data_IF_926431890564
#
_entry.id   IF_926431890564
#
_cell.length_a   1.000
_cell.length_b   1.000
_cell.length_c   1.000
_cell.angle_alpha   90.00
_cell.angle_beta   90.00
_cell.angle_gamma   90.00
#
_symmetry.space_group_name_H-M   'P 1'
#
loop_
_entity.id
_entity.type
_entity.pdbx_description
1 polymer ?
#
# COMPACT_ATOMS: atom_id res chain seq x y z
N UNK A 1 16.28 4.62 7.09
CA UNK A 1 16.82 4.04 5.54
C UNK A 1 16.71 5.50 4.96
N UNK A 2 17.16 5.80 3.54
CA UNK A 2 16.88 6.50 2.97
C UNK A 2 15.85 6.29 2.12
N UNK A 3 14.85 6.71 1.68
CA UNK A 3 13.92 7.22 0.76
C UNK A 3 14.52 7.76 -0.68
N UNK A 4 14.90 6.89 -1.39
CA UNK A 4 15.07 7.45 -2.88
C UNK A 4 13.80 7.44 -3.46
N UNK A 5 13.35 8.71 -3.95
CA UNK A 5 11.84 8.79 -4.55
C UNK A 5 12.84 8.57 -6.40
N UNK A 6 12.04 7.88 -7.14
CA UNK A 6 12.17 8.24 -8.44
C UNK A 6 11.18 8.52 -9.23
N UNK A 7 11.71 10.10 -9.53
CA UNK A 7 11.03 11.29 -9.77
C UNK A 7 10.32 10.46 -11.37
N UNK A 8 11.18 10.25 -11.96
CA UNK A 8 10.57 9.59 -13.51
C UNK A 8 9.55 8.71 -13.16
N UNK A 9 9.29 7.59 -12.19
CA UNK A 9 8.01 6.86 -11.57
C UNK A 9 6.81 7.98 -11.22
N UNK A 10 6.75 8.61 -10.92
CA UNK A 10 5.87 10.23 -10.49
C UNK A 10 5.29 9.11 -9.17
N UNK A 11 6.37 8.87 -8.00
CA UNK A 11 6.24 8.88 -6.63
C UNK A 11 5.59 10.01 -5.61
N UNK A 12 4.34 10.05 -5.44
CA UNK A 12 3.95 10.79 -4.37
C UNK A 12 3.58 10.03 -2.89
N UNK A 13 4.17 9.68 -1.50
CA UNK A 13 4.42 9.34 -0.59
C UNK A 13 2.68 10.23 0.06
N UNK A 14 2.22 9.03 0.16
CA UNK A 14 0.89 8.98 1.34
C UNK A 14 1.72 9.17 2.72
N UNK A 15 1.70 10.18 3.47
CA UNK A 15 2.24 10.27 4.64
C UNK A 15 1.08 10.60 6.09
N UNK A 16 0.28 11.00 5.48
CA UNK A 16 -1.26 11.38 6.66
C UNK A 16 -1.79 9.99 6.71
N UNK A 17 -1.57 9.63 8.01
CA UNK A 17 -2.39 8.30 8.59
C UNK A 17 -3.97 8.55 8.73
N UNK A 18 -4.69 10.10 8.59
CA UNK A 18 -5.79 9.52 9.08
C UNK A 18 -6.23 9.94 7.48
N UNK A 19 -5.55 10.27 6.35
CA UNK A 19 -5.99 10.12 5.11
C UNK A 19 -6.09 8.86 4.62
N UNK A 20 -4.86 7.50 5.16
CA UNK A 20 -4.87 5.87 4.88
C UNK A 20 -6.15 5.64 5.59
N UNK A 21 -6.25 5.64 6.72
CA UNK A 21 -7.58 5.18 7.48
C UNK A 21 -9.14 5.50 6.59
N UNK A 22 -8.99 6.85 6.58
CA UNK A 22 -10.48 7.44 5.86
C UNK A 22 -10.59 6.55 4.25
N UNK A 23 -9.62 6.35 3.75
CA UNK A 23 -9.75 5.42 2.36
C UNK A 23 -9.99 3.75 2.85
N UNK A 24 -9.13 3.44 3.40
CA UNK A 24 -9.85 1.97 4.21
C UNK A 24 -10.77 1.54 4.94
N UNK A 25 -11.46 2.80 5.00
CA UNK A 25 -12.73 2.83 5.85
C UNK A 25 -13.98 3.00 4.86
N UNK A 26 -13.76 3.75 3.87
CA UNK A 26 -14.35 3.94 2.70
C UNK A 26 -14.61 2.31 2.06
N UNK A 27 -13.17 2.01 1.62
CA UNK A 27 -13.25 0.48 1.32
C UNK A 27 -14.52 -0.87 2.04
N UNK A 28 -14.56 -0.42 3.07
CA UNK A 28 -15.24 -1.26 3.70
C UNK A 28 -16.57 -0.81 4.12
N UNK A 29 -16.93 -0.39 3.26
CA UNK A 29 -18.54 0.31 2.76
C UNK A 29 -19.21 -0.85 2.56
N UNK A 30 -18.66 -1.44 1.46
CA UNK A 30 -18.90 -3.26 0.60
C UNK A 30 -18.25 -4.24 0.65
N UNK A 31 -19.14 -5.27 0.84
CA UNK A 31 -18.26 -6.40 0.99
C UNK A 31 -17.44 -6.72 -0.31
N UNK A 32 -15.92 -7.10 -0.26
CA UNK A 32 -15.46 -7.46 -0.85
C UNK A 32 -14.32 -8.69 -0.69
N UNK A 33 -13.61 -9.27 -1.47
CA UNK A 33 -13.03 -10.61 -0.94
C UNK A 33 -11.78 -10.77 -1.79
N UNK A 34 -11.54 -9.79 -2.61
CA UNK A 34 -10.06 -10.03 -3.54
C UNK A 34 -9.89 -8.32 -3.25
N UNK A 35 -8.81 -7.86 -3.29
CA UNK A 35 -8.23 -6.86 -3.08
C UNK A 35 -6.89 -7.16 -3.72
N UNK A 36 -6.52 -5.67 -4.31
CA UNK A 36 -5.20 -5.01 -5.49
C UNK A 36 -4.60 -3.81 -4.96
N UNK A 37 -3.90 -3.60 -4.57
CA UNK A 37 -2.75 -2.13 -4.30
C UNK A 37 -2.26 -2.38 -5.66
N UNK A 38 -1.97 -1.20 -6.26
CA UNK A 38 -1.33 -0.76 -7.15
C UNK A 38 -0.19 0.27 -6.94
N UNK A 39 0.89 0.44 -6.81
CA UNK A 39 2.21 1.16 -6.45
C UNK A 39 2.02 1.22 -4.91
N UNK A 40 2.28 -0.04 -3.89
CA UNK A 40 2.06 0.27 -2.33
C UNK A 40 3.38 0.89 -1.96
N UNK A 41 4.02 1.54 -3.13
CA UNK A 41 5.69 2.05 -2.58
C UNK A 41 5.96 1.83 -1.11
N UNK A 42 5.73 2.63 -0.63
CA UNK A 42 6.35 2.45 1.36
C UNK A 42 5.55 1.90 2.52
N UNK A 43 4.47 1.72 1.51
CA UNK A 43 3.38 0.55 2.21
C UNK A 43 3.08 1.48 3.39
N UNK A 44 2.23 2.80 2.90
CA UNK A 44 1.64 3.96 3.40
C UNK A 44 -0.03 3.40 3.62
N UNK A 45 -0.54 2.38 2.26
CA UNK A 45 -2.14 2.01 3.01
C UNK A 45 -1.92 0.05 2.70
N UNK A 46 -0.58 -0.30 2.58
CA UNK A 46 -0.49 -1.80 3.14
C UNK A 46 -0.47 -1.98 4.20
N UNK A 47 0.11 -1.09 5.07
CA UNK A 47 -0.24 -1.69 6.52
C UNK A 47 -1.71 -1.81 7.29
N UNK A 48 -2.32 -1.14 6.96
CA UNK A 48 -3.89 -1.06 6.87
C UNK A 48 -4.81 -1.87 6.25
N UNK A 49 -3.86 -2.29 5.03
CA UNK A 49 -4.78 -3.40 3.95
C UNK A 49 -4.73 -4.76 4.44
N UNK A 50 -3.37 -4.91 4.92
CA UNK A 50 -2.97 -6.33 5.40
C UNK A 50 -3.48 -6.88 6.58
N UNK A 51 -4.42 -6.13 7.52
CA UNK A 51 -4.89 -6.66 8.89
C UNK A 51 -6.35 -6.84 8.35
N UNK A 52 -6.69 -6.60 7.18
CA UNK A 52 -8.40 -6.79 6.80
C UNK A 52 -8.40 -8.81 6.60
N UNK A 53 -9.47 -8.77 7.62
CA UNK A 53 -10.26 -10.66 7.52
C UNK A 53 -10.50 -10.63 5.87
N UNK A 54 -10.41 -12.05 5.94
CA UNK A 54 -11.29 -12.61 4.82
C UNK A 54 -10.71 -11.92 3.51
N UNK A 55 -9.98 -11.23 3.27
CA UNK A 55 -9.33 -10.95 1.79
C UNK A 55 -8.00 -11.01 1.52
N UNK A 56 -8.16 -11.79 0.34
CA UNK A 56 -7.17 -12.29 -0.80
C UNK A 56 -6.64 -10.96 -1.15
N UNK A 57 -5.38 -10.44 -0.92
CA UNK A 57 -4.74 -9.33 -0.70
C UNK A 57 -3.67 -9.48 -1.83
N UNK A 58 -3.56 -8.71 -2.82
CA UNK A 58 -2.36 -8.59 -3.34
C UNK A 58 -1.64 -7.33 -3.52
N UNK A 59 -0.35 -7.17 -3.76
CA UNK A 59 -0.06 -5.76 -4.66
C UNK A 59 1.19 -6.00 -5.39
N UNK A 60 0.97 -5.27 -6.18
CA UNK A 60 2.02 -4.83 -7.62
C UNK A 60 2.70 -3.90 -7.29
N UNK A 61 3.82 -3.90 -7.14
CA UNK A 61 4.72 -2.91 -7.68
C UNK A 61 5.84 -2.62 -8.76
N UNK A 62 6.05 -1.45 -9.03
CA UNK A 62 7.36 -1.82 -10.88
C UNK A 62 8.80 -1.08 -9.92
N UNK A 63 8.54 -0.71 -8.77
CA UNK A 63 9.79 0.06 -8.26
C UNK A 63 10.47 -1.26 -7.69
N UNK A 64 11.59 -2.20 -8.02
CA UNK A 64 12.50 -3.50 -7.15
C UNK A 64 12.67 -3.42 -5.83
N UNK A 65 13.32 -1.79 -5.69
CA UNK A 65 13.84 -1.96 -4.28
C UNK A 65 12.82 -1.42 -3.45
N UNK A 66 11.28 -1.05 -3.66
CA UNK A 66 10.14 -1.26 -2.85
C UNK A 66 9.32 -2.46 -2.85
N UNK A 67 9.60 -3.27 -3.80
CA UNK A 67 9.47 -4.77 -3.78
C UNK A 67 9.95 -5.52 -2.63
N UNK A 68 11.42 -5.05 -2.62
CA UNK A 68 12.32 -5.90 -1.73
C UNK A 68 12.13 -5.56 -0.53
N UNK A 69 12.07 -3.98 -0.14
CA UNK A 69 11.58 -3.32 1.54
C UNK A 69 10.65 -4.24 2.16
N UNK A 70 8.98 -4.06 0.86
CA UNK A 70 7.52 -4.37 1.24
C UNK A 70 7.57 -5.77 2.20
N UNK A 71 8.49 -6.94 1.37
CA UNK A 71 8.72 -8.04 1.41
C UNK A 71 9.61 -8.17 2.85
N UNK A 72 10.20 -7.39 3.14
CA UNK A 72 11.12 -7.42 4.56
C UNK A 72 10.46 -6.77 5.51
N UNK A 73 9.37 -6.48 5.43
CA UNK A 73 8.66 -4.99 6.24
C UNK A 73 7.24 -5.90 6.97
N UNK A 74 6.49 -6.47 6.00
CA UNK A 74 5.26 -7.15 6.00
C UNK A 74 5.03 -8.50 5.70
#
# INVERSE_FOLDING_TARGET
MQYTLKKSLGQHFLKDENICKQIVAALQQQPFEQLVEVGPGAGALTKYLLPLQNINFKAVELDDEKVVYLNKTY
#
